data_IF_478654495154
#
_entry.id   IF_478654495154
#
_cell.length_a   1.000
_cell.length_b   1.000
_cell.length_c   1.000
_cell.angle_alpha   90.00
_cell.angle_beta   90.00
_cell.angle_gamma   90.00
#
_symmetry.space_group_name_H-M   'P 1'
#
loop_
_entity.id
_entity.type
_entity.pdbx_description
1 polymer ?
#
# COMPACT_ATOMS: atom_id res chain seq x y z
N UNK A 1 -19.15 -64.04 -74.96
CA UNK A 1 -18.93 -62.65 -74.99
C UNK A 1 -18.32 -61.97 -73.80
N UNK A 2 -17.17 -61.53 -74.39
CA UNK A 2 -15.66 -61.26 -73.32
C UNK A 2 -15.91 -60.91 -71.69
N UNK A 3 -14.80 -61.28 -71.31
CA UNK A 3 -14.54 -60.57 -69.86
C UNK A 3 -15.16 -60.80 -68.77
N UNK A 4 -14.69 -61.31 -67.64
CA UNK A 4 -13.14 -61.43 -66.33
C UNK A 4 -13.18 -60.69 -65.53
N UNK A 5 -13.54 -60.84 -64.09
CA UNK A 5 -12.47 -59.88 -62.90
C UNK A 5 -12.44 -61.44 -61.61
N UNK A 6 -11.51 -61.70 -61.24
CA UNK A 6 -11.59 -62.70 -60.05
C UNK A 6 -11.17 -61.96 -59.35
N UNK A 7 -10.85 -62.56 -58.02
CA UNK A 7 -10.18 -62.59 -56.58
C UNK A 7 -11.25 -61.77 -55.43
N UNK A 8 -11.07 -62.29 -54.38
CA UNK A 8 -10.40 -64.11 -53.22
C UNK A 8 -10.69 -63.34 -51.66
N UNK A 9 -11.01 -64.62 -51.31
CA UNK A 9 -11.06 -64.62 -49.89
C UNK A 9 -10.30 -64.53 -49.18
N UNK A 10 -9.77 -63.59 -47.63
CA UNK A 10 -8.57 -63.88 -46.63
C UNK A 10 -9.84 -64.11 -45.97
N UNK A 11 -9.07 -65.05 -44.46
CA UNK A 11 -9.15 -65.28 -42.99
C UNK A 11 -8.45 -63.81 -42.21
N UNK A 12 -9.49 -63.71 -41.29
CA UNK A 12 -8.93 -62.72 -40.30
C UNK A 12 -8.97 -63.86 -39.44
N UNK A 13 -7.05 -63.32 -39.19
CA UNK A 13 -6.55 -63.83 -37.65
C UNK A 13 -7.14 -62.67 -36.40
N UNK A 14 -7.55 -63.55 -35.55
CA UNK A 14 -7.68 -62.84 -33.96
C UNK A 14 -6.63 -62.78 -33.32
N UNK A 15 -5.82 -61.21 -32.86
CA UNK A 15 -4.84 -61.73 -31.88
C UNK A 15 -5.15 -60.81 -30.48
N UNK A 16 -5.72 -61.34 -29.19
CA UNK A 16 -5.91 -60.62 -28.04
C UNK A 16 -5.26 -60.11 -27.75
N UNK A 17 -5.09 -58.51 -27.53
CA UNK A 17 -3.91 -57.96 -26.49
C UNK A 17 -4.97 -57.83 -25.33
N UNK A 18 -4.62 -58.54 -24.48
CA UNK A 18 -4.76 -58.23 -22.91
C UNK A 18 -4.22 -56.71 -22.45
N UNK A 19 -4.76 -55.74 -22.62
CA UNK A 19 -4.63 -54.31 -21.73
C UNK A 19 -4.66 -54.37 -20.19
N UNK A 20 -3.46 -54.68 -19.51
CA UNK A 20 -3.27 -53.85 -18.11
C UNK A 20 -3.93 -52.95 -18.15
N UNK A 21 -5.46 -52.63 -17.40
CA UNK A 21 -5.90 -52.27 -16.73
C UNK A 21 -5.51 -51.44 -15.45
N UNK A 22 -4.39 -50.49 -15.20
CA UNK A 22 -3.54 -50.05 -13.99
C UNK A 22 -5.22 -49.92 -13.48
N UNK A 23 -6.04 -50.44 -12.50
CA UNK A 23 -6.60 -49.69 -11.31
C UNK A 23 -6.01 -48.61 -11.05
N UNK A 24 -6.26 -47.40 -10.95
CA UNK A 24 -5.84 -46.34 -10.13
C UNK A 24 -6.31 -47.01 -8.66
N UNK A 25 -5.43 -46.70 -8.06
CA UNK A 25 -5.38 -47.07 -6.63
C UNK A 25 -6.25 -45.42 -6.39
N UNK A 26 -7.40 -45.66 -5.21
CA UNK A 26 -7.90 -44.68 -4.14
C UNK A 26 -7.00 -43.73 -4.07
N UNK A 27 -7.28 -42.07 -4.31
CA UNK A 27 -6.31 -41.77 -3.86
C UNK A 27 -6.21 -41.53 -2.33
N UNK A 28 -5.16 -41.76 -1.56
CA UNK A 28 -4.93 -41.57 0.12
C UNK A 28 -4.99 -40.36 0.05
N UNK A 29 -5.73 -40.15 1.43
CA UNK A 29 -6.01 -38.79 2.03
C UNK A 29 -4.35 -38.14 2.66
N UNK A 30 -3.63 -37.61 1.83
CA UNK A 30 -2.02 -37.45 2.21
C UNK A 30 -2.28 -36.92 3.14
N UNK A 31 -0.59 -37.41 4.13
CA UNK A 31 -0.81 -36.82 5.37
C UNK A 31 0.61 -36.25 5.78
N UNK A 32 1.52 -36.44 4.88
CA UNK A 32 3.18 -36.00 4.78
C UNK A 32 3.30 -35.27 2.92
N UNK A 33 4.64 -34.78 2.79
CA UNK A 33 4.79 -34.46 1.64
C UNK A 33 5.15 -35.03 0.75
N UNK A 34 5.72 -36.04 1.40
CA UNK A 34 5.85 -37.06 0.69
C UNK A 34 4.96 -38.29 -0.25
N UNK A 35 3.91 -38.25 1.25
CA UNK A 35 2.50 -38.59 -0.02
C UNK A 35 2.16 -37.70 -0.92
N UNK A 36 1.94 -36.80 -1.03
CA UNK A 36 1.46 -35.21 -2.02
C UNK A 36 2.75 -35.77 -3.44
N UNK A 37 3.98 -35.85 -2.57
CA UNK A 37 4.91 -35.93 -4.19
C UNK A 37 4.96 -37.05 -4.48
N UNK A 38 4.32 -38.32 -3.91
CA UNK A 38 4.03 -39.87 -4.66
C UNK A 38 3.13 -39.39 -5.50
N UNK A 39 2.29 -39.19 -5.28
CA UNK A 39 0.91 -39.23 -5.81
C UNK A 39 0.59 -37.82 -6.48
N UNK A 40 1.75 -37.27 -7.22
CA UNK A 40 1.56 -36.14 -7.92
C UNK A 40 1.53 -35.82 -9.08
N UNK A 41 1.51 -37.44 -10.08
CA UNK A 41 0.73 -37.47 -11.18
C UNK A 41 -1.05 -38.17 -11.11
N UNK A 42 -1.06 -38.26 -10.32
CA UNK A 42 -3.32 -38.56 -10.51
C UNK A 42 -3.67 -36.68 -9.55
N UNK A 43 -2.65 -36.23 -8.71
CA UNK A 43 -3.04 -34.82 -8.27
C UNK A 43 -4.01 -33.64 -9.67
N UNK A 44 -5.10 -32.93 -9.02
CA UNK A 44 -5.38 -31.80 -9.64
C UNK A 44 -4.28 -31.27 -10.01
N UNK A 45 -4.29 -30.10 -11.28
CA UNK A 45 -3.60 -29.39 -11.66
C UNK A 45 -2.62 -28.17 -10.61
N UNK A 46 -3.69 -27.48 -9.46
CA UNK A 46 -3.33 -26.75 -8.58
C UNK A 46 -3.17 -27.14 -8.03
N UNK A 47 -2.69 -28.58 -7.61
CA UNK A 47 -2.41 -29.05 -6.40
C UNK A 47 -1.15 -29.48 -6.69
N UNK A 48 -1.11 -30.57 -7.94
CA UNK A 48 0.08 -30.44 -8.42
C UNK A 48 1.31 -29.51 -8.67
N UNK A 49 0.75 -28.36 -8.96
CA UNK A 49 1.79 -27.39 -9.69
C UNK A 49 2.39 -26.64 -7.92
N UNK A 50 1.62 -26.66 -7.25
CA UNK A 50 2.21 -26.66 -5.79
C UNK A 50 3.19 -27.76 -5.35
N UNK A 51 2.82 -29.06 -5.47
CA UNK A 51 3.69 -29.56 -5.34
C UNK A 51 5.46 -29.48 -5.99
N UNK A 52 5.19 -28.97 -7.22
CA UNK A 52 6.03 -29.27 -8.06
C UNK A 52 7.13 -27.41 -7.85
N UNK A 53 6.50 -26.38 -7.11
CA UNK A 53 6.93 -25.66 -6.51
C UNK A 53 7.98 -25.91 -5.11
N UNK A 54 7.36 -26.88 -4.52
CA UNK A 54 7.52 -27.02 -3.07
C UNK A 54 9.23 -28.04 -3.53
N UNK A 55 9.48 -28.72 -4.59
CA UNK A 55 10.14 -29.66 -4.82
C UNK A 55 11.26 -28.36 -5.71
N UNK A 56 10.68 -27.64 -6.14
CA UNK A 56 11.88 -26.66 -6.89
C UNK A 56 12.47 -26.32 -5.15
N UNK A 57 11.88 -25.49 -4.77
CA UNK A 57 12.55 -24.64 -3.16
C UNK A 57 13.06 -26.26 -2.42
N UNK A 58 12.78 -27.39 -2.36
CA UNK A 58 13.65 -28.21 -1.76
C UNK A 58 14.81 -28.71 -2.99
N UNK A 59 14.86 -28.10 -3.64
CA UNK A 59 16.19 -28.63 -4.77
C UNK A 59 16.17 -30.20 -5.15
N UNK A 60 15.22 -30.81 -5.27
CA UNK A 60 15.42 -32.28 -5.15
C UNK A 60 14.04 -33.02 -6.13
N UNK A 61 14.25 -33.59 -6.91
CA UNK A 61 12.53 -34.48 -7.15
C UNK A 61 12.70 -35.72 -6.07
N UNK A 62 13.33 -36.45 -5.58
CA UNK A 62 13.15 -37.28 -4.44
C UNK A 62 12.06 -37.08 -3.72
N UNK A 63 11.10 -37.15 -3.43
CA UNK A 63 10.11 -37.08 -2.74
C UNK A 63 10.00 -37.56 -1.10
N UNK A 64 11.43 -38.29 -0.28
CA UNK A 64 11.50 -38.14 0.62
C UNK A 64 12.53 -37.20 1.21
N UNK A 65 13.39 -37.10 0.40
CA UNK A 65 14.35 -36.24 0.99
C UNK A 65 13.46 -34.66 0.33
N UNK A 66 12.77 -34.45 -0.43
CA UNK A 66 12.48 -33.03 -0.07
C UNK A 66 11.58 -32.77 1.10
N UNK A 67 10.83 -34.13 1.57
CA UNK A 67 9.64 -34.19 2.47
C UNK A 67 11.02 -33.48 4.16
N UNK A 68 11.91 -34.49 4.07
CA UNK A 68 12.94 -33.85 5.09
C UNK A 68 13.40 -32.36 4.99
N UNK A 69 13.66 -31.79 3.97
CA UNK A 69 13.84 -30.92 4.10
C UNK A 69 12.97 -29.86 4.53
N UNK A 70 12.01 -29.57 3.58
CA UNK A 70 10.71 -29.17 3.92
C UNK A 70 10.19 -28.93 5.10
N UNK A 71 10.04 -30.17 5.90
CA UNK A 71 9.41 -30.35 7.46
C UNK A 71 10.50 -29.87 8.61
N UNK A 72 11.50 -29.53 8.36
CA UNK A 72 12.55 -28.79 8.76
C UNK A 72 12.34 -27.40 8.57
N UNK A 73 11.90 -26.65 8.00
CA UNK A 73 11.83 -25.52 7.48
C UNK A 73 11.36 -24.67 8.63
N UNK A 74 11.71 -23.44 9.61
CA UNK A 74 10.76 -22.71 10.11
C UNK A 74 10.74 -21.21 9.15
N UNK A 75 10.70 -21.41 8.10
CA UNK A 75 10.53 -19.98 7.32
C UNK A 75 10.77 -20.64 5.70
N UNK A 76 9.27 -20.12 5.02
CA UNK A 76 9.22 -20.56 3.78
C UNK A 76 8.39 -19.46 2.98
N UNK A 77 8.82 -18.79 1.48
CA UNK A 77 8.39 -18.21 0.84
C UNK A 77 8.33 -18.73 -0.24
N UNK A 78 7.28 -18.39 -0.86
CA UNK A 78 6.23 -19.34 -1.82
C UNK A 78 5.07 -17.72 -2.91
N UNK A 79 5.78 -16.57 -2.37
CA UNK A 79 5.18 -15.49 -3.35
C UNK A 79 5.38 -15.39 -5.06
N UNK A 80 4.74 -15.11 -5.80
CA UNK A 80 4.31 -14.87 -6.84
C UNK A 80 4.80 -16.25 -7.25
N UNK A 81 3.63 -17.70 -7.05
CA UNK A 81 4.30 -18.61 -7.68
C UNK A 81 3.09 -19.12 -8.53
N UNK A 82 1.63 -18.08 -8.56
CA UNK A 82 0.51 -18.48 -9.42
C UNK A 82 -0.12 -19.56 -8.03
N UNK A 83 0.29 -19.62 -7.12
CA UNK A 83 -0.33 -20.91 -6.37
C UNK A 83 -1.93 -21.18 -6.08
N UNK A 84 -2.83 -21.71 -6.06
CA UNK A 84 -4.12 -21.83 -5.76
C UNK A 84 -4.88 -22.80 -4.65
N UNK A 85 -4.08 -23.62 -4.78
CA UNK A 85 -4.28 -25.34 -3.74
C UNK A 85 -2.98 -25.29 -3.07
N UNK A 86 -3.39 -25.05 -1.55
CA UNK A 86 -2.10 -25.20 -0.47
C UNK A 86 -2.31 -25.98 0.79
N UNK A 87 -3.28 -27.13 0.05
CA UNK A 87 -3.21 -28.18 0.85
C UNK A 87 -2.10 -29.42 1.07
N UNK A 88 -0.86 -29.49 0.22
CA UNK A 88 0.36 -29.64 0.56
C UNK A 88 1.27 -29.13 1.71
N UNK A 89 0.67 -28.13 2.05
CA UNK A 89 1.91 -26.77 2.97
C UNK A 89 0.91 -27.49 4.55
N UNK A 90 -0.04 -28.45 4.61
CA UNK A 90 -0.70 -28.63 5.79
C UNK A 90 0.30 -29.24 6.90
N UNK A 91 1.25 -30.60 5.99
CA UNK A 91 1.90 -30.91 7.04
C UNK A 91 3.16 -30.55 7.44
N UNK A 92 3.59 -29.09 7.06
CA UNK A 92 4.96 -28.05 7.42
C UNK A 92 5.11 -27.23 8.68
N UNK A 93 4.58 -27.97 9.94
CA UNK A 93 3.59 -27.54 10.99
C UNK A 93 4.88 -26.85 11.99
N UNK A 94 6.09 -27.32 11.94
CA UNK A 94 7.54 -26.41 12.17
C UNK A 94 7.64 -24.85 11.59
N UNK A 95 7.17 -24.32 10.76
CA UNK A 95 6.92 -23.16 10.36
C UNK A 95 6.35 -22.02 11.06
N UNK A 96 7.51 -20.80 11.59
CA UNK A 96 7.05 -19.89 12.13
C UNK A 96 7.27 -18.52 10.95
N UNK A 97 7.55 -18.50 9.65
CA UNK A 97 7.24 -17.48 9.04
C UNK A 97 6.52 -18.35 8.23
N UNK A 98 5.78 -17.91 7.13
CA UNK A 98 5.08 -18.13 6.02
C UNK A 98 4.73 -16.84 5.05
N UNK A 99 5.70 -16.73 4.04
CA UNK A 99 4.91 -15.85 2.57
C UNK A 99 4.56 -16.78 1.68
N UNK A 100 3.05 -16.10 1.53
CA UNK A 100 2.05 -16.66 0.09
C UNK A 100 1.94 -15.78 -0.40
N UNK A 101 2.52 -14.01 -0.57
CA UNK A 101 1.74 -12.98 -1.52
C UNK A 101 1.81 -13.32 -2.66
N UNK A 102 1.21 -12.50 -3.59
CA UNK A 102 0.90 -12.37 -4.93
C UNK A 102 0.96 -14.04 -5.37
N UNK A 103 -0.49 -14.58 -5.28
CA UNK A 103 -0.77 -15.95 -5.70
C UNK A 103 -1.92 -16.09 -6.07
N UNK A 104 -2.92 -16.86 -6.35
CA UNK A 104 -4.43 -17.03 -6.46
C UNK A 104 -4.97 -17.70 -5.50
N UNK A 105 -4.65 -17.70 -3.86
CA UNK A 105 -5.46 -18.65 -3.11
C UNK A 105 -6.82 -18.32 -2.72
N UNK A 106 -7.76 -18.67 -2.60
CA UNK A 106 -8.69 -18.36 -2.20
C UNK A 106 -9.59 -19.46 -0.34
N UNK A 107 -8.77 -20.60 -0.54
CA UNK A 107 -9.20 -21.62 0.72
C UNK A 107 -7.73 -21.60 1.17
N UNK A 108 -8.12 -21.25 2.36
CA UNK A 108 -7.12 -21.18 3.36
C UNK A 108 -7.16 -22.21 4.73
N UNK A 109 -7.91 -23.32 4.62
CA UNK A 109 -8.08 -24.08 5.68
C UNK A 109 -6.81 -24.98 6.10
N UNK A 110 -6.19 -25.52 4.90
CA UNK A 110 -5.00 -25.87 5.30
C UNK A 110 -4.08 -25.50 6.55
N UNK A 111 -4.01 -23.38 6.56
CA UNK A 111 -3.29 -23.03 7.02
C UNK A 111 -3.75 -23.32 8.94
N UNK A 112 -4.80 -23.93 9.30
CA UNK A 112 -4.87 -23.81 10.43
C UNK A 112 -4.40 -25.13 10.96
N UNK A 113 -3.77 -25.98 10.46
CA UNK A 113 -2.75 -26.74 11.29
C UNK A 113 -1.15 -26.13 11.40
N UNK A 114 -0.58 -25.02 10.98
CA UNK A 114 0.59 -24.18 10.88
C UNK A 114 0.36 -23.46 12.29
N UNK A 115 -0.08 -23.91 13.24
CA UNK A 115 -0.21 -23.56 14.35
C UNK A 115 1.05 -22.43 15.59
N UNK A 116 2.36 -22.93 14.91
CA UNK A 116 3.84 -22.15 15.28
C UNK A 116 3.72 -21.50 14.49
N UNK A 117 3.19 -20.52 13.19
CA UNK A 117 3.29 -19.49 12.58
C UNK A 117 3.07 -18.14 13.96
N UNK A 118 4.00 -17.72 13.70
CA UNK A 118 4.14 -16.37 14.12
C UNK A 118 4.37 -14.51 13.42
N UNK A 119 4.49 -15.12 11.80
CA UNK A 119 4.26 -14.44 10.59
C UNK A 119 3.45 -14.91 9.67
N UNK A 120 1.93 -14.56 8.96
CA UNK A 120 1.79 -14.73 8.04
C UNK A 120 1.74 -13.65 6.95
N UNK A 121 2.16 -13.77 5.69
CA UNK A 121 1.73 -12.79 4.45
C UNK A 121 1.04 -13.45 3.26
N UNK A 122 -0.19 -13.24 3.28
CA UNK A 122 -1.25 -13.51 2.09
C UNK A 122 -1.87 -12.40 1.69
N UNK A 123 -0.98 -11.74 1.37
CA UNK A 123 -1.41 -10.10 0.65
C UNK A 123 -1.58 -10.87 -0.98
N UNK A 124 -2.26 -10.03 -1.82
CA UNK A 124 -2.74 -10.22 -3.25
C UNK A 124 -2.78 -11.66 -3.64
N UNK A 125 -4.14 -12.05 -3.23
CA UNK A 125 -4.99 -13.46 -2.86
C UNK A 125 -6.03 -12.98 -3.52
N UNK A 126 -6.69 -14.60 -3.43
CA UNK A 126 -8.44 -14.23 -3.47
C UNK A 126 -9.34 -14.75 -2.34
N UNK A 127 -8.82 -14.02 -1.13
CA UNK A 127 -9.17 -14.81 0.53
C UNK A 127 -10.77 -13.89 0.41
N UNK A 128 -11.53 -15.02 0.72
CA UNK A 128 -12.94 -13.90 1.18
C UNK A 128 -13.25 -14.79 2.67
N UNK A 129 -13.21 -15.92 3.22
CA UNK A 129 -13.36 -16.61 4.03
C UNK A 129 -11.81 -16.82 5.42
N UNK A 130 -11.54 -16.08 6.06
CA UNK A 130 -10.27 -16.06 7.04
C UNK A 130 -10.61 -16.99 8.28
N UNK A 131 -11.63 -18.06 8.66
CA UNK A 131 -12.08 -18.49 9.70
C UNK A 131 -10.94 -19.32 10.54
N UNK A 132 -10.33 -20.18 9.10
CA UNK A 132 -8.82 -20.84 9.33
C UNK A 132 -8.15 -20.36 10.38
N UNK A 133 -8.20 -19.21 10.11
CA UNK A 133 -6.89 -17.96 11.13
C UNK A 133 -6.90 -17.85 12.75
N UNK A 134 -8.30 -18.40 12.88
CA UNK A 134 -8.53 -18.27 14.42
C UNK A 134 -7.83 -19.03 14.96
N UNK A 135 -7.12 -20.40 14.25
CA UNK A 135 -6.25 -21.49 15.27
C UNK A 135 -5.01 -20.82 15.22
N UNK A 136 -4.59 -19.98 14.71
CA UNK A 136 -3.33 -19.46 14.67
C UNK A 136 -3.26 -18.27 15.54
N UNK A 137 -3.13 -18.34 17.24
CA UNK A 137 -3.08 -17.93 17.86
C UNK A 137 -1.58 -17.35 18.45
N UNK A 138 -0.40 -17.95 18.00
CA UNK A 138 0.66 -17.58 18.01
C UNK A 138 1.30 -15.96 16.92
N UNK A 139 -0.12 -15.88 16.13
CA UNK A 139 0.80 -14.68 14.90
C UNK A 139 1.19 -13.38 15.70
N UNK A 140 1.92 -12.88 15.53
CA UNK A 140 2.79 -11.80 15.63
C UNK A 140 2.44 -10.55 14.46
N UNK A 141 2.68 -10.81 13.56
CA UNK A 141 2.34 -10.23 11.81
C UNK A 141 1.54 -10.65 11.09
N UNK A 142 0.53 -10.41 10.58
CA UNK A 142 -0.67 -10.57 9.41
C UNK A 142 -0.65 -9.37 8.59
N UNK A 143 -0.49 -9.93 7.23
CA UNK A 143 -0.67 -9.30 6.24
C UNK A 143 -1.96 -9.96 5.26
N UNK A 144 -2.89 -9.07 4.87
CA UNK A 144 -3.77 -9.75 4.05
C UNK A 144 -4.74 -8.69 3.51
N UNK A 145 -3.67 -8.01 2.60
CA UNK A 145 -4.17 -6.63 1.90
C UNK A 145 -4.44 -7.20 0.59
N UNK A 146 -4.92 -6.54 -0.22
CA UNK A 146 -5.91 -6.46 -1.34
C UNK A 146 -6.33 -8.07 -1.82
N UNK A 147 -7.25 -8.62 -0.49
CA UNK A 147 -7.95 -9.97 -0.67
C UNK A 147 -9.64 -9.23 -1.07
N UNK A 148 -10.62 -10.13 -0.56
CA UNK A 148 -12.17 -10.16 -0.49
C UNK A 148 -12.55 -9.82 0.95
N UNK A 149 -12.04 -9.87 1.74
CA UNK A 149 -12.17 -9.93 3.30
C UNK A 149 -13.60 -9.09 3.36
N UNK A 150 -14.46 -9.92 3.58
CA UNK A 150 -15.50 -8.48 4.84
C UNK A 150 -15.88 -8.98 6.04
N UNK A 151 -15.62 -10.40 6.69
CA UNK A 151 -15.86 -10.71 7.95
C UNK A 151 -14.70 -10.83 8.53
N UNK A 152 -14.18 -10.02 9.72
CA UNK A 152 -13.02 -10.06 10.46
C UNK A 152 -12.98 -10.78 11.56
N UNK A 153 -14.44 -11.22 12.30
CA UNK A 153 -14.40 -11.90 13.41
C UNK A 153 -13.57 -12.78 14.18
N UNK A 154 -12.88 -13.83 12.95
CA UNK A 154 -11.76 -14.76 13.42
C UNK A 154 -10.79 -14.24 14.05
N UNK A 155 -10.28 -12.85 13.60
CA UNK A 155 -9.14 -12.28 14.10
C UNK A 155 -9.08 -11.49 15.75
N UNK A 156 -10.43 -11.56 16.01
CA UNK A 156 -10.13 -11.64 17.60
C UNK A 156 -9.78 -12.95 18.18
N UNK A 157 -9.36 -13.91 17.80
CA UNK A 157 -8.69 -14.87 18.61
C UNK A 157 -7.17 -14.61 18.67
N UNK A 158 -6.42 -13.39 17.48
CA UNK A 158 -5.42 -13.54 17.69
C UNK A 158 -4.31 -11.95 18.68
N UNK A 159 -4.57 -12.54 19.87
CA UNK A 159 -4.84 -11.41 20.61
C UNK A 159 -2.96 -11.01 20.86
N UNK A 160 -2.56 -11.75 19.90
CA UNK A 160 -1.06 -11.81 20.22
C UNK A 160 -0.35 -10.68 19.09
N UNK A 161 -1.03 -10.32 18.20
CA UNK A 161 -1.04 -9.39 16.93
C UNK A 161 -0.41 -7.74 17.52
N UNK A 162 0.96 -8.14 16.52
CA UNK A 162 1.54 -6.33 16.93
C UNK A 162 1.75 -5.65 15.77
N UNK A 163 1.22 -5.93 14.85
CA UNK A 163 1.21 -5.60 13.09
C UNK A 163 -0.19 -6.36 12.26
N UNK A 164 -0.93 -6.01 11.90
CA UNK A 164 -2.43 -6.55 11.16
C UNK A 164 -2.21 -5.17 9.72
N UNK A 165 -2.26 -5.29 8.88
CA UNK A 165 -2.65 -5.58 7.45
C UNK A 165 -3.82 -5.85 6.95
N UNK A 166 -4.83 -5.08 6.59
CA UNK A 166 -5.99 -5.42 5.91
C UNK A 166 -6.52 -4.42 4.74
N UNK A 167 -5.69 -3.64 4.33
CA UNK A 167 -5.95 -2.85 3.51
C UNK A 167 -6.70 -3.33 1.85
N UNK A 168 -7.14 -2.56 1.64
CA UNK A 168 -8.26 -3.21 0.33
C UNK A 168 -8.55 -4.03 0.19
N UNK A 169 -9.78 -4.13 0.95
CA UNK A 169 -10.68 -5.48 1.32
C UNK A 169 -11.97 -4.71 1.19
N UNK A 170 -13.07 -5.34 1.75
CA UNK A 170 -14.72 -4.99 1.82
C UNK A 170 -14.96 -5.07 3.59
N UNK A 171 -14.16 -4.56 4.13
CA UNK A 171 -14.77 -4.43 5.86
C UNK A 171 -15.37 -2.99 5.80
N UNK A 172 -16.66 -3.52 6.68
CA UNK A 172 -17.03 -2.40 6.95
C UNK A 172 -17.78 -2.55 8.85
N UNK A 173 -17.55 -3.17 9.13
CA UNK A 173 -17.22 -3.76 10.75
C UNK A 173 -16.06 -4.15 10.98
N UNK A 174 -15.81 -3.46 12.13
CA UNK A 174 -14.24 -3.55 12.64
C UNK A 174 -14.21 -3.92 14.13
N UNK A 175 -15.61 -4.40 14.90
CA UNK A 175 -15.82 -4.90 16.04
C UNK A 175 -14.57 -5.52 16.67
N UNK A 176 -14.53 -6.67 15.66
CA UNK A 176 -13.61 -7.25 16.22
C UNK A 176 -11.94 -7.43 16.73
N UNK A 177 -11.53 -6.44 16.23
CA UNK A 177 -9.91 -5.35 16.55
C UNK A 177 -10.35 -5.14 18.27
N UNK A 178 -11.30 -4.64 18.84
CA UNK A 178 -11.33 -4.58 19.98
C UNK A 178 -10.72 -4.92 20.76
N UNK A 179 -10.24 -6.71 20.63
CA UNK A 179 -9.60 -7.42 21.68
C UNK A 179 -8.44 -7.54 21.11
N UNK A 180 -7.63 -6.40 20.24
CA UNK A 180 -6.37 -7.03 20.05
C UNK A 180 -5.04 -6.05 20.20
N UNK A 181 -5.83 -5.94 21.57
CA UNK A 181 -4.85 -4.72 22.24
C UNK A 181 -3.38 -4.32 22.70
N UNK A 182 -2.29 -5.61 22.07
CA UNK A 182 -1.42 -5.47 21.95
C UNK A 182 -0.89 -4.91 20.12
N UNK A 183 -1.91 -4.07 19.54
CA UNK A 183 -1.52 -3.97 18.17
C UNK A 183 -0.55 -2.53 18.35
N UNK A 184 0.37 -2.19 17.82
CA UNK A 184 1.06 -1.23 17.55
C UNK A 184 0.75 -0.50 16.09
N UNK A 185 0.63 -1.75 15.02
CA UNK A 185 0.62 -0.82 13.72
C UNK A 185 -0.47 -1.66 12.71
N UNK A 186 -1.62 -0.71 12.37
CA UNK A 186 -2.59 -1.47 12.16
C UNK A 186 -3.03 -0.54 10.90
N UNK A 187 -3.19 -1.48 9.25
CA UNK A 187 -3.92 -0.41 8.24
C UNK A 187 -5.15 -0.86 7.79
N UNK A 188 -5.69 -0.32 7.36
CA UNK A 188 -7.65 -0.63 7.37
C UNK A 188 -7.61 0.31 5.65
N UNK A 189 -6.96 0.50 4.97
CA UNK A 189 -7.03 1.80 4.51
C UNK A 189 -7.71 0.88 3.35
N UNK A 190 -8.50 1.70 2.10
CA UNK A 190 -9.29 1.41 1.36
C UNK A 190 -10.52 0.03 1.54
N UNK A 191 -11.22 0.68 2.16
CA UNK A 191 -12.44 -0.18 2.70
C UNK A 191 -13.49 0.29 3.21
N UNK A 192 -14.77 -0.35 3.71
CA UNK A 192 -15.99 0.64 4.04
C UNK A 192 -16.53 0.97 5.35
N UNK A 193 -15.23 1.26 6.07
CA UNK A 193 -15.20 1.40 7.72
C UNK A 193 -15.95 2.99 7.78
N UNK A 194 -16.84 2.96 8.55
CA UNK A 194 -17.64 4.41 9.24
C UNK A 194 -17.65 4.59 10.57
N UNK A 195 -17.89 3.62 11.25
CA UNK A 195 -17.61 3.45 12.79
C UNK A 195 -16.00 2.85 13.14
N UNK A 196 -15.37 3.95 13.83
CA UNK A 196 -14.44 3.43 14.23
C UNK A 196 -14.13 3.39 15.71
N UNK A 197 -15.49 3.47 16.43
CA UNK A 197 -15.47 3.29 17.79
C UNK A 197 -14.40 1.75 18.69
N UNK A 198 -14.71 1.00 18.10
CA UNK A 198 -13.66 -0.39 18.04
C UNK A 198 -12.58 0.00 18.46
N UNK A 199 -11.82 0.98 17.81
CA UNK A 199 -10.49 1.29 18.01
C UNK A 199 -9.79 1.57 19.09
N UNK A 200 -10.85 2.59 19.63
CA UNK A 200 -10.52 3.08 21.19
C UNK A 200 -9.81 2.30 22.21
N UNK A 201 -10.07 1.05 22.13
CA UNK A 201 -9.77 -0.38 22.86
C UNK A 201 -7.96 -0.39 22.79
N UNK A 202 -7.55 -0.02 21.42
CA UNK A 202 -6.36 -0.45 20.67
C UNK A 202 -5.23 1.06 21.55
N UNK A 203 -4.79 1.21 22.56
CA UNK A 203 -4.08 2.02 23.49
C UNK A 203 -2.44 2.49 22.61
N UNK A 204 -2.30 0.99 22.13
CA UNK A 204 -0.61 0.76 21.79
C UNK A 204 -0.39 1.08 20.67
N UNK A 205 -1.59 1.20 19.66
CA UNK A 205 -1.56 2.27 18.31
C UNK A 205 -0.37 2.97 18.11
N UNK A 206 0.75 3.06 17.68
CA UNK A 206 1.85 3.98 16.97
C UNK A 206 1.96 4.51 15.73
N UNK A 207 1.04 3.51 14.89
CA UNK A 207 0.66 3.79 13.38
C UNK A 207 -0.42 3.13 13.12
N UNK A 208 -1.43 4.13 12.17
CA UNK A 208 -2.92 4.15 12.14
C UNK A 208 -2.77 4.34 10.80
N UNK A 209 -3.64 3.80 9.43
CA UNK A 209 -3.68 4.00 8.04
C UNK A 209 -5.43 3.49 7.97
N UNK A 210 -6.31 4.48 7.86
CA UNK A 210 -7.36 4.29 7.79
C UNK A 210 -8.10 5.65 6.48
N UNK A 211 -6.85 5.24 5.37
CA UNK A 211 -7.08 6.45 4.39
C UNK A 211 -8.59 5.44 3.38
N UNK A 212 -8.95 6.16 2.42
CA UNK A 212 -9.80 5.99 1.79
C UNK A 212 -11.24 4.89 2.38
N UNK A 213 -12.03 5.26 3.15
CA UNK A 213 -13.04 4.66 4.03
C UNK A 213 -14.06 5.69 4.04
N UNK A 214 -15.39 5.31 4.69
CA UNK A 214 -16.38 6.13 4.88
C UNK A 214 -16.22 7.08 6.34
N UNK A 215 -15.28 7.43 6.83
CA UNK A 215 -15.32 8.26 7.85
C UNK A 215 -15.49 9.20 7.90
N UNK A 216 -16.65 10.12 8.69
CA UNK A 216 -16.49 11.25 9.28
C UNK A 216 -16.74 11.50 10.39
N UNK A 217 -16.91 10.61 11.60
CA UNK A 217 -16.53 10.95 12.77
C UNK A 217 -15.36 10.45 13.28
N UNK A 218 -14.42 11.40 13.75
CA UNK A 218 -13.55 11.27 14.55
C UNK A 218 -13.09 10.59 15.96
N UNK A 219 -14.60 11.14 16.83
CA UNK A 219 -14.57 10.94 18.33
C UNK A 219 -13.65 9.60 18.90
N UNK A 220 -13.33 8.77 18.24
CA UNK A 220 -12.83 7.78 19.23
C UNK A 220 -11.29 7.64 19.05
N UNK A 221 -10.45 8.30 18.12
CA UNK A 221 -9.35 8.78 18.00
C UNK A 221 -8.23 9.06 19.20
N UNK A 222 -8.96 10.10 19.82
CA UNK A 222 -7.78 10.91 20.99
C UNK A 222 -8.19 9.64 22.49
N UNK A 223 -8.52 9.05 22.51
CA UNK A 223 -8.45 7.29 23.37
C UNK A 223 -6.81 6.86 22.65
N UNK A 224 -6.24 6.99 21.48
CA UNK A 224 -4.82 6.13 20.50
C UNK A 224 -3.87 7.01 20.75
N UNK A 225 -3.38 8.24 22.19
CA UNK A 225 -2.82 9.23 22.65
C UNK A 225 -1.10 8.24 22.34
N UNK A 226 -0.53 7.42 22.11
CA UNK A 226 0.89 6.74 21.69
C UNK A 226 0.69 6.82 20.39
N UNK A 227 -0.17 7.40 18.87
CA UNK A 227 0.31 7.68 17.64
C UNK A 227 0.77 8.65 17.30
N UNK A 228 1.75 7.90 16.52
CA UNK A 228 3.10 8.91 15.73
C UNK A 228 2.54 9.57 14.20
N UNK A 229 2.34 8.27 13.91
CA UNK A 229 1.67 8.64 12.46
C UNK A 229 0.04 8.31 12.25
N UNK A 230 -0.78 9.11 11.67
CA UNK A 230 -2.01 8.62 11.56
C UNK A 230 -2.56 9.32 9.75
N UNK A 231 -2.87 8.14 8.90
CA UNK A 231 -3.60 8.49 7.75
C UNK A 231 -4.92 8.53 7.72
N UNK A 232 -5.94 9.59 7.22
CA UNK A 232 -7.52 9.61 7.16
C UNK A 232 -8.07 10.32 5.60
N UNK A 233 -6.82 10.17 4.85
CA UNK A 233 -6.99 10.49 3.08
C UNK A 233 -8.23 9.61 2.79
N UNK A 234 -8.70 10.73 2.06
CA UNK A 234 -10.02 10.54 1.13
C UNK A 234 -11.65 9.98 2.05
N UNK A 235 -11.53 10.26 3.04
CA UNK A 235 -12.56 10.38 3.80
C UNK A 235 -13.65 11.62 3.61
N UNK A 236 -14.60 11.45 4.70
CA UNK A 236 -15.71 12.82 5.22
C UNK A 236 -15.43 13.87 5.84
N UNK A 237 -14.40 13.75 6.56
CA UNK A 237 -13.86 14.62 7.67
C UNK A 237 -13.93 15.99 7.68
N UNK A 238 -14.41 16.52 8.65
CA UNK A 238 -14.86 18.07 8.54
C UNK A 238 -14.40 18.93 9.96
N UNK A 239 -14.64 18.50 10.48
CA UNK A 239 -14.40 18.36 12.53
C UNK A 239 -12.75 18.11 12.82
N UNK A 240 -11.53 18.51 12.88
CA UNK A 240 -10.92 17.78 12.86
C UNK A 240 -9.99 18.40 14.66
N UNK A 241 -11.08 19.06 15.76
CA UNK A 241 -10.98 19.47 16.72
C UNK A 241 -9.95 18.43 17.90
N UNK A 242 -10.39 17.10 17.73
CA UNK A 242 -10.01 16.29 18.03
C UNK A 242 -9.22 15.25 18.28
N UNK A 243 -8.17 16.26 17.32
CA UNK A 243 -6.69 15.54 16.52
C UNK A 243 -5.83 16.11 17.78
N UNK A 244 -6.47 17.66 17.95
CA UNK A 244 -5.50 18.83 19.31
C UNK A 244 -4.93 17.59 20.39
N UNK A 245 -5.61 16.50 20.63
CA UNK A 245 -4.98 15.86 21.49
C UNK A 245 -4.44 14.60 21.33
N UNK A 246 -3.79 14.48 20.48
CA UNK A 246 -2.91 13.45 19.62
C UNK A 246 -1.26 14.26 19.44
N UNK A 247 -0.63 15.06 20.97
CA UNK A 247 0.48 15.29 20.85
C UNK A 247 1.87 14.81 20.39
N UNK A 248 1.29 13.45 20.03
CA UNK A 248 2.84 12.10 19.86
C UNK A 248 2.61 12.36 17.92
N UNK A 249 1.93 12.73 17.47
CA UNK A 249 1.98 12.59 16.00
C UNK A 249 3.29 13.29 15.03
N UNK A 250 4.03 12.92 15.17
CA UNK A 250 5.14 13.55 13.89
C UNK A 250 4.72 13.58 12.34
N UNK A 251 3.65 12.56 12.03
CA UNK A 251 3.37 12.40 10.50
C UNK A 251 1.84 12.59 10.50
N UNK A 252 1.06 13.62 9.97
CA UNK A 252 -0.44 13.29 9.86
C UNK A 252 -0.62 13.74 8.36
N UNK A 253 -1.72 12.42 8.12
CA UNK A 253 -1.96 12.63 6.14
C UNK A 253 -3.68 12.97 6.10
N UNK A 254 -4.04 13.80 5.64
CA UNK A 254 -5.63 13.94 6.14
C UNK A 254 -6.11 14.37 4.24
N UNK A 255 -5.34 14.43 2.99
CA UNK A 255 -5.86 14.75 2.10
C UNK A 255 -7.37 14.08 1.66
N UNK A 256 -8.18 15.11 1.01
CA UNK A 256 -9.12 14.86 0.07
C UNK A 256 -10.35 14.69 1.02
N UNK A 257 -10.54 15.76 1.91
CA UNK A 257 -11.61 15.52 3.02
C UNK A 257 -12.22 16.49 2.92
N UNK A 258 -13.10 17.20 3.89
CA UNK A 258 -14.08 18.42 3.66
C UNK A 258 -13.25 19.38 4.85
N UNK A 259 -12.57 19.34 4.97
CA UNK A 259 -11.63 20.25 6.17
C UNK A 259 -11.67 21.61 5.54
N UNK A 260 -12.16 22.54 6.52
CA UNK A 260 -11.86 24.64 6.27
C UNK A 260 -11.39 25.13 7.67
N UNK A 261 -11.68 24.49 8.41
CA UNK A 261 -10.46 24.73 9.83
C UNK A 261 -9.71 24.10 10.43
N UNK A 262 -8.16 24.44 10.13
CA UNK A 262 -6.92 23.81 10.91
C UNK A 262 -6.26 24.29 11.83
N UNK A 263 -7.40 25.21 12.59
CA UNK A 263 -7.02 25.27 13.60
C UNK A 263 -6.58 24.75 14.96
N UNK A 264 -7.36 23.29 15.36
CA UNK A 264 -6.49 22.30 16.49
C UNK A 264 -5.42 21.85 15.71
N UNK A 265 -4.53 22.13 14.46
CA UNK A 265 -3.58 21.50 14.31
C UNK A 265 -2.32 22.70 14.62
N UNK A 266 -2.48 23.55 15.43
CA UNK A 266 -1.59 24.27 16.18
C UNK A 266 -0.99 23.95 17.31
N UNK A 267 -1.70 22.79 18.02
CA UNK A 267 -1.24 22.40 19.52
C UNK A 267 -0.64 20.78 19.08
N UNK A 268 -0.22 20.87 17.71
CA UNK A 268 0.85 19.56 17.32
C UNK A 268 2.16 19.66 16.99
N UNK A 269 2.59 19.75 17.80
CA UNK A 269 4.19 21.15 17.69
C UNK A 269 5.05 20.23 17.20
N UNK A 270 4.95 18.55 17.60
CA UNK A 270 5.87 17.62 17.21
C UNK A 270 5.85 16.90 15.68
N UNK A 271 4.55 17.60 15.03
CA UNK A 271 4.56 17.20 13.34
C UNK A 271 5.80 17.60 12.81
N UNK A 272 6.31 16.51 11.80
CA UNK A 272 7.25 16.95 10.94
C UNK A 272 6.57 16.71 9.63
N UNK A 273 5.79 15.85 9.44
CA UNK A 273 5.39 16.21 7.81
C UNK A 273 3.67 16.10 8.06
N UNK A 274 2.97 16.95 7.23
CA UNK A 274 1.41 17.21 7.44
C UNK A 274 1.03 17.57 5.74
N UNK A 275 0.38 16.58 5.58
CA UNK A 275 -0.53 16.84 4.71
C UNK A 275 -1.83 16.89 4.14
N UNK A 276 -2.41 17.52 3.94
CA UNK A 276 -3.62 18.45 3.48
C UNK A 276 -4.08 18.50 2.31
N UNK A 277 -3.81 18.31 1.12
CA UNK A 277 -4.23 18.59 0.15
C UNK A 277 -6.04 18.11 -0.38
N UNK A 278 -6.16 18.89 -1.27
CA UNK A 278 -7.88 18.67 -2.21
C UNK A 278 -8.74 18.40 -0.38
N UNK A 279 -8.81 19.56 0.12
CA UNK A 279 -9.46 20.59 1.10
C UNK A 279 -10.23 21.72 1.00
N UNK A 280 -10.59 22.30 1.73
CA UNK A 280 -11.73 23.74 1.39
C UNK A 280 -10.80 24.74 2.48
N UNK A 281 -9.26 24.34 2.31
CA UNK A 281 -8.44 25.67 3.64
C UNK A 281 -8.21 26.83 3.02
N UNK A 282 -8.56 27.89 3.61
CA UNK A 282 -8.11 29.61 3.12
C UNK A 282 -6.95 29.55 4.25
N UNK A 283 -7.66 29.53 5.15
CA UNK A 283 -6.77 30.09 6.43
C UNK A 283 -5.62 29.46 6.95
N UNK A 284 -4.47 29.59 6.98
CA UNK A 284 -3.34 28.71 7.09
C UNK A 284 -2.31 29.38 8.40
N UNK A 285 -2.72 30.51 8.54
CA UNK A 285 -2.48 31.23 10.54
C UNK A 285 -1.97 30.20 11.18
N UNK A 286 -2.88 28.88 11.77
CA UNK A 286 -2.43 28.09 12.22
C UNK A 286 -1.01 26.95 12.44
N UNK A 287 -0.78 27.12 11.16
CA UNK A 287 0.92 26.30 11.12
C UNK A 287 2.06 27.28 11.25
N UNK A 288 1.88 28.53 11.60
CA UNK A 288 2.59 29.30 11.94
C UNK A 288 3.47 28.82 13.46
N UNK A 289 2.72 27.86 13.89
CA UNK A 289 3.36 27.64 15.34
C UNK A 289 4.00 26.05 15.13
N UNK A 290 3.99 25.36 13.97
CA UNK A 290 4.26 24.34 13.54
C UNK A 290 5.69 24.25 12.97
N UNK A 291 7.14 24.90 13.97
CA UNK A 291 8.07 24.98 13.57
C UNK A 291 9.15 24.16 13.05
N UNK A 292 8.24 22.40 13.45
CA UNK A 292 9.04 21.38 13.05
C UNK A 292 9.07 20.82 12.40
N UNK A 293 8.08 21.20 11.45
CA UNK A 293 7.53 20.93 10.03
C UNK A 293 8.81 21.05 9.07
N UNK A 294 8.81 19.78 7.88
CA UNK A 294 10.07 19.68 7.07
C UNK A 294 9.69 19.08 5.98
N UNK A 295 8.05 18.94 5.50
CA UNK A 295 7.22 18.03 4.68
C UNK A 295 6.14 18.87 4.96
N UNK A 296 5.17 19.80 3.88
CA UNK A 296 4.20 20.52 4.10
C UNK A 296 3.41 20.10 2.48
N UNK A 297 1.95 19.72 2.73
CA UNK A 297 1.20 19.36 1.27
C UNK A 297 0.15 20.27 1.69
N UNK A 298 -0.76 21.60 0.81
CA UNK A 298 -1.72 21.58 0.93
C UNK A 298 -2.19 22.47 -0.68
N UNK A 299 -1.71 21.51 -1.28
CA UNK A 299 -2.24 21.66 -3.07
C UNK A 299 -3.50 20.73 -3.18
N UNK A 300 -4.55 21.92 -3.97
CA UNK A 300 -6.00 21.89 -4.06
C UNK A 300 -6.84 22.08 -3.00
N UNK A 301 -6.41 23.59 -2.38
CA UNK A 301 -7.10 24.38 -1.55
C UNK A 301 -7.75 25.73 -2.15
N UNK A 302 -8.36 26.46 -0.85
CA UNK A 302 -8.57 27.72 -1.34
C UNK A 302 -7.29 28.83 -0.38
N UNK A 303 -6.20 28.62 -0.91
CA UNK A 303 -5.07 29.71 -0.33
C UNK A 303 -5.18 30.90 -1.20
N UNK A 304 -4.76 31.94 -0.28
CA UNK A 304 -4.08 32.88 -0.83
C UNK A 304 -2.90 33.92 -0.66
N UNK A 305 -3.54 34.24 1.04
CA UNK A 305 -2.27 34.43 1.53
C UNK A 305 -1.47 33.24 2.49
N UNK A 306 0.04 33.02 1.84
CA UNK A 306 1.03 32.70 2.14
C UNK A 306 1.63 33.19 3.39
N UNK A 307 1.58 34.12 4.41
CA UNK A 307 2.15 34.84 4.78
C UNK A 307 2.44 33.84 6.34
N UNK A 308 1.63 33.36 6.83
CA UNK A 308 2.13 32.81 7.63
C UNK A 308 3.40 31.44 7.61
N UNK A 309 3.74 31.02 6.25
CA UNK A 309 5.21 29.70 6.44
C UNK A 309 6.12 30.60 6.76
N UNK A 310 6.02 31.76 6.64
CA UNK A 310 7.53 32.37 6.64
C UNK A 310 7.73 32.28 7.74
N UNK A 311 7.75 31.60 9.02
CA UNK A 311 8.12 31.00 10.20
C UNK A 311 8.49 29.76 10.13
N UNK A 312 8.68 28.46 9.20
CA UNK A 312 8.56 27.52 8.79
C UNK A 312 9.68 27.03 8.17
N UNK A 313 10.78 27.93 9.18
CA UNK A 313 12.33 27.52 8.19
C UNK A 313 12.89 25.86 8.10
N UNK A 314 12.50 25.46 8.57
CA UNK A 314 13.02 23.70 8.74
C UNK A 314 12.05 23.40 7.57
N UNK A 315 11.27 24.08 6.38
CA UNK A 315 10.81 23.01 5.47
C UNK A 315 12.31 23.08 4.41
N UNK A 316 11.78 21.28 4.00
CA UNK A 316 12.63 20.85 2.60
C UNK A 316 11.60 20.74 1.85
N UNK A 317 10.11 20.08 1.66
CA UNK A 317 9.63 20.14 1.02
C UNK A 317 8.57 20.37 1.00
N UNK A 318 7.84 21.76 0.17
CA UNK A 318 6.49 22.27 0.03
C UNK A 318 5.47 21.98 -1.35
N UNK A 319 4.48 21.88 -1.04
CA UNK A 319 3.52 21.72 -1.99
C UNK A 319 2.13 22.59 -1.79
N UNK A 320 1.93 23.50 -2.52
CA UNK A 320 1.40 24.28 -3.12
C UNK A 320 0.38 25.12 -4.53
N UNK A 321 0.50 23.46 -5.09
CA UNK A 321 0.26 23.35 -6.25
C UNK A 321 -1.99 23.68 -6.06
N UNK A 322 -2.16 24.66 -7.60
CA UNK A 322 -3.93 24.62 -7.45
C UNK A 322 -4.36 25.18 -6.10
N UNK A 323 -3.95 26.57 -6.09
CA UNK A 323 -4.42 27.11 -4.80
C UNK A 323 -4.67 28.85 -5.64
N UNK A 324 -5.22 29.89 -4.96
CA UNK A 324 -5.65 31.15 -5.41
C UNK A 324 -4.07 32.09 -5.22
N UNK A 325 -2.85 31.68 -5.28
CA UNK A 325 -1.66 32.56 -4.76
C UNK A 325 -1.21 33.58 -5.67
N UNK A 326 -0.93 34.57 -5.79
CA UNK A 326 -0.06 35.60 -6.36
C UNK A 326 0.99 36.15 -5.51
N UNK A 327 0.83 36.54 -4.51
CA UNK A 327 2.38 37.27 -3.76
C UNK A 327 2.93 35.86 -2.69
N UNK A 328 4.26 35.14 -3.58
CA UNK A 328 5.08 34.70 -2.99
C UNK A 328 6.61 35.21 -2.24
N UNK A 329 6.57 36.07 -2.03
CA UNK A 329 7.77 36.98 -0.89
C UNK A 329 7.34 36.55 0.28
N UNK A 330 6.49 35.70 1.17
CA UNK A 330 6.85 35.19 2.18
C UNK A 330 7.95 33.61 2.20
N UNK A 331 8.20 33.45 0.48
CA UNK A 331 8.87 31.82 0.53
C UNK A 331 10.37 32.38 0.72
N UNK A 332 10.39 33.62 0.54
CA UNK A 332 12.01 34.09 0.83
C UNK A 332 12.91 33.59 1.96
N UNK A 333 12.31 33.44 3.16
CA UNK A 333 12.82 33.10 4.32
C UNK A 333 12.75 31.34 4.58
N UNK A 334 12.43 30.90 3.54
CA UNK A 334 12.44 29.05 3.26
C UNK A 334 13.91 28.63 2.91
N UNK A 335 14.81 29.41 3.78
CA UNK A 335 16.29 28.61 2.83
C UNK A 335 16.56 27.20 3.03
N UNK A 336 16.08 26.52 3.73
CA UNK A 336 15.70 25.10 3.67
C UNK A 336 15.38 24.46 2.30
N UNK A 337 14.38 24.88 1.33
CA UNK A 337 13.43 24.45 0.77
C UNK A 337 14.57 23.72 -0.50
N UNK A 338 14.00 22.25 -0.90
CA UNK A 338 14.95 21.68 -2.08
C UNK A 338 13.86 21.50 -2.74
N UNK A 339 12.70 21.37 -2.64
CA UNK A 339 11.37 20.69 -3.26
C UNK A 339 10.10 21.93 -3.03
N UNK A 340 10.03 22.65 -4.66
CA UNK A 340 8.75 23.79 -4.22
C UNK A 340 7.78 23.35 -5.28
N UNK A 341 6.38 22.93 -5.01
CA UNK A 341 5.37 22.89 -6.09
C UNK A 341 4.42 23.94 -6.07
N UNK A 342 4.41 24.69 -6.87
CA UNK A 342 3.66 26.38 -7.46
C UNK A 342 2.83 25.90 -8.61
N UNK A 343 2.14 25.03 -9.01
CA UNK A 343 1.70 24.98 -10.17
C UNK A 343 0.31 25.23 -10.19
N UNK A 344 0.04 25.85 -11.17
CA UNK A 344 -1.96 25.91 -10.98
C UNK A 344 -2.20 27.23 -9.98
N UNK A 345 -1.34 28.31 -10.42
CA UNK A 345 -1.51 29.46 -9.14
C UNK A 345 -1.52 30.55 -10.13
N UNK A 346 -1.97 32.12 -9.51
CA UNK A 346 -2.19 33.53 -9.47
C UNK A 346 -0.94 33.94 -9.96
N UNK A 347 0.41 33.56 -10.04
CA UNK A 347 2.11 33.51 -9.40
C UNK A 347 2.27 34.73 -10.58
N UNK A 348 2.59 35.95 -10.73
CA UNK A 348 3.36 36.84 -11.77
C UNK A 348 5.16 36.93 -11.84
N UNK A 349 4.97 37.32 -10.07
CA UNK A 349 6.53 37.85 -9.78
C UNK A 349 7.01 36.84 -9.26
N UNK A 350 8.78 35.83 -9.62
CA UNK A 350 9.03 35.19 -9.08
C UNK A 350 10.58 35.58 -8.20
N UNK A 351 10.66 36.93 -8.68
CA UNK A 351 11.76 37.33 -7.67
C UNK A 351 12.32 37.12 -6.39
N UNK A 352 11.14 36.67 -5.49
CA UNK A 352 11.65 36.30 -4.06
C UNK A 352 12.00 34.70 -4.25
N UNK A 353 11.79 34.14 -5.30
CA UNK A 353 12.43 32.88 -5.10
C UNK A 353 14.12 32.74 -5.60
N UNK A 354 14.83 33.68 -6.06
CA UNK A 354 15.88 33.72 -5.82
C UNK A 354 16.96 33.52 -5.15
N UNK A 355 16.22 33.89 -4.11
CA UNK A 355 17.10 33.27 -2.35
C UNK A 355 17.07 31.72 -1.84
N UNK A 356 16.27 31.24 -2.58
CA UNK A 356 16.14 29.91 -1.91
C UNK A 356 17.03 29.14 -3.17
N UNK A 357 18.60 29.15 -2.51
CA UNK A 357 19.63 28.67 -3.26
C UNK A 357 20.11 27.31 -3.28
N UNK A 358 19.01 26.27 -2.16
CA UNK A 358 19.33 24.86 -2.25
C UNK A 358 17.74 24.27 -2.72
N UNK A 359 16.82 24.72 -4.13
CA UNK A 359 15.94 24.29 -4.43
C UNK A 359 17.06 23.29 -5.81
N UNK A 360 16.67 22.70 -5.67
CA UNK A 360 16.75 20.93 -6.62
C UNK A 360 15.33 21.31 -7.61
N UNK A 361 14.23 20.91 -7.10
CA UNK A 361 13.33 21.18 -8.30
C UNK A 361 12.23 21.68 -7.78
N UNK A 362 11.43 22.32 -8.86
CA UNK A 362 10.53 23.29 -8.94
C UNK A 362 9.42 23.78 -10.21
N UNK A 363 8.57 23.36 -9.25
CA UNK A 363 7.44 23.14 -10.39
C UNK A 363 6.66 24.24 -10.54
N UNK A 364 6.67 25.57 -11.49
CA UNK A 364 5.94 26.81 -11.76
C UNK A 364 4.84 26.43 -12.80
N UNK A 365 4.54 25.06 -13.48
CA UNK A 365 3.24 25.50 -14.18
C UNK A 365 1.88 25.80 -14.00
N UNK A 366 1.69 26.63 -14.83
CA UNK A 366 0.03 27.21 -15.38
C UNK A 366 -0.16 28.33 -14.17
N UNK A 367 0.64 29.15 -14.22
CA UNK A 367 1.07 30.72 -13.90
C UNK A 367 1.22 31.76 -14.84
N UNK A 368 0.60 33.04 -14.38
CA UNK A 368 1.04 34.09 -14.85
C UNK A 368 2.53 34.72 -15.31
N UNK A 369 3.69 33.75 -15.03
CA UNK A 369 4.84 34.31 -15.04
C UNK A 369 5.49 34.66 -16.63
N UNK A 370 5.99 36.41 -16.43
CA UNK A 370 6.74 36.66 -17.76
C UNK A 370 8.25 36.09 -18.24
N UNK A 371 8.72 36.65 -16.68
CA UNK A 371 9.99 36.70 -16.93
C UNK A 371 10.80 35.92 -15.66
N UNK A 372 11.53 34.79 -16.15
CA UNK A 372 12.30 34.09 -15.36
C UNK A 372 13.78 34.42 -14.93
N UNK A 373 14.34 34.94 -15.53
CA UNK A 373 15.84 35.77 -14.87
C UNK A 373 16.43 35.49 -13.77
N UNK A 374 15.68 35.78 -12.55
CA UNK A 374 15.23 35.76 -11.20
C UNK A 374 15.94 34.15 -10.90
N UNK A 375 15.42 33.14 -12.00
CA UNK A 375 16.16 32.04 -11.62
C UNK A 375 17.53 31.32 -12.07
N UNK A 376 17.94 32.37 -12.46
CA UNK A 376 19.38 32.52 -12.52
C UNK A 376 20.92 31.81 -11.50
N UNK A 377 19.85 32.42 -10.62
CA UNK A 377 20.78 32.31 -9.17
C UNK A 377 20.70 31.09 -8.75
N UNK A 378 19.78 30.29 -8.94
CA UNK A 378 19.44 28.34 -8.47
C UNK A 378 20.51 27.43 -8.84
N UNK A 379 21.71 27.36 -8.25
CA UNK A 379 22.42 27.04 -8.69
C UNK A 379 22.10 25.58 -8.51
N UNK A 380 21.18 24.75 -7.98
CA UNK A 380 21.20 23.51 -7.78
C UNK A 380 20.29 23.06 -8.57
N UNK A 381 19.17 23.53 -9.11
CA UNK A 381 17.81 23.41 -10.13
C UNK A 381 17.89 22.49 -11.30
N UNK A 382 17.99 21.10 -10.57
CA UNK A 382 18.11 19.65 -11.82
C UNK A 382 16.53 19.95 -12.31
N UNK A 383 15.06 20.13 -12.28
CA UNK A 383 14.40 20.23 -12.86
C UNK A 383 13.14 21.99 -12.82
N UNK A 384 12.94 22.26 -13.82
CA UNK A 384 12.11 23.87 -13.82
C UNK A 384 11.15 23.14 -14.40
N UNK A 385 9.69 23.43 -13.87
CA UNK A 385 8.23 23.11 -14.82
C UNK A 385 7.72 24.40 -14.95
N UNK A 386 7.49 25.02 -16.01
CA UNK A 386 7.57 26.05 -16.05
C UNK A 386 6.23 26.14 -17.58
N UNK A 387 6.04 24.93 -17.58
CA UNK A 387 4.64 24.62 -19.16
C UNK A 387 3.42 26.18 -18.60
N UNK A 388 2.46 25.96 -19.67
CA UNK A 388 1.61 26.83 -19.54
C UNK A 388 1.76 28.15 -18.88
N UNK A 389 2.93 29.39 -19.12
CA UNK A 389 3.15 30.79 -18.86
C UNK A 389 3.38 31.38 -20.22
N UNK A 390 2.79 32.48 -19.86
CA UNK A 390 3.38 33.90 -20.88
C UNK A 390 4.75 34.32 -20.48
N UNK A 391 5.84 33.45 -21.17
CA UNK A 391 6.45 33.57 -21.19
C UNK A 391 6.90 34.09 -22.71
N UNK A 392 7.63 35.33 -23.20
CA UNK A 392 7.77 35.27 -24.90
C UNK A 392 9.20 35.20 -25.42
N UNK A 393 10.03 34.89 -24.17
CA UNK A 393 11.99 34.25 -25.00
C UNK A 393 11.83 32.71 -23.91
N UNK A 394 11.90 31.94 -24.37
CA UNK A 394 12.01 30.22 -23.89
C UNK A 394 13.21 29.79 -23.84
N UNK A 395 13.94 30.86 -23.21
CA UNK A 395 15.56 30.74 -23.15
C UNK A 395 15.60 30.14 -21.48
N UNK A 396 16.19 28.79 -21.12
CA UNK A 396 16.45 28.46 -19.62
C UNK A 396 17.63 29.19 -19.65
N UNK A 397 17.16 30.25 -18.27
CA UNK A 397 18.39 30.78 -17.43
C UNK A 397 19.50 30.18 -17.13
N UNK A 398 19.54 28.71 -17.03
CA UNK A 398 20.25 28.10 -16.32
C UNK A 398 20.64 26.62 -17.00
N UNK A 399 21.69 26.56 -16.99
CA UNK A 399 22.62 25.32 -17.69
C UNK A 399 22.49 23.77 -16.89
N UNK A 400 21.89 22.57 -17.66
CA UNK A 400 22.10 22.77 -18.73
C UNK A 400 20.70 23.13 -19.40
N UNK A 401 20.15 23.35 -20.56
CA UNK A 401 18.89 24.18 -20.73
C UNK A 401 17.81 23.24 -20.76
N UNK A 402 17.88 21.73 -21.29
CA UNK A 402 16.89 20.67 -21.11
C UNK A 402 16.33 21.13 -19.25
N UNK A 403 16.60 21.66 -18.29
CA UNK A 403 16.19 21.63 -17.11
C UNK A 403 15.07 22.36 -17.40
N UNK A 404 14.71 23.43 -18.01
CA UNK A 404 13.93 24.04 -18.01
C UNK A 404 12.74 23.18 -18.85
N UNK A 405 11.10 22.84 -18.78
CA UNK A 405 10.17 22.01 -19.40
C UNK A 405 9.20 23.65 -20.20
N UNK A 406 9.47 23.82 -21.33
CA UNK A 406 8.70 25.14 -21.83
C UNK A 406 7.29 24.39 -22.36
N UNK A 407 6.30 24.94 -23.06
CA UNK A 407 5.19 24.78 -23.26
C UNK A 407 5.79 23.78 -25.11
N UNK A 408 5.59 22.76 -25.43
CA UNK A 408 5.99 22.02 -26.88
C UNK A 408 5.55 23.19 -27.67
N UNK A 409 5.71 23.66 -29.16
CA UNK A 409 5.22 24.01 -30.11
C UNK A 409 3.75 23.19 -30.54
N UNK A 410 3.05 23.87 -30.78
CA UNK A 410 1.73 23.63 -31.35
C UNK A 410 1.88 23.42 -32.32
N UNK A 411 1.74 22.02 -33.30
CA UNK A 411 1.94 21.27 -34.73
C UNK A 411 0.82 21.77 -35.22
#
# INVERSE_FOLDING_TARGET
>A
MKLTSSIATIFTFALGFYSTQTIATPLQNPKSFTDWCQQKSTLPPQTKHTVEVLLEKAQTQNCKQANQKLTNLTKLSLGFNQISDINPLSALTNLTSLDLNTNKISDIKPLSALTNLTSLDLRFNKINDIKPLSALTNLTKLSLNFNKISDIKPLSALTNLTSLSLRSNKISDITALSALNNLTTLSLGSNEVSDIKPLSALNNLTVLDLDSNKISNIKPLPALNNLTTLSLGSNKIRDIKLLSTLNNLTGLDLPSNEISDIKPLSALNNLTGLDLPSNEISDIKPLSALNNLTVLGLGSNEISDIKPLSALNNLTTLSLGSNEISDIKPLSTLNNLTILYLSVNEISDIKPLSTLTHLISLDLKSNKISDIKPLSTLTHLIIIDIINNPIAHKICPRKPEYICKFDQPQN
#
